data_IF_300837068364
#
_entry.id   IF_300837068364
#
_cell.length_a   1.000
_cell.length_b   1.000
_cell.length_c   1.000
_cell.angle_alpha   90.00
_cell.angle_beta   90.00
_cell.angle_gamma   90.00
#
_symmetry.space_group_name_H-M   'P 1'
#
loop_
_entity.id
_entity.type
_entity.pdbx_description
1 polymer ?
#
# COMPACT_ATOMS: atom_id res chain seq x y z
N UNK A 1 -6.06 -6.95 -4.67
CA UNK A 1 -4.84 -6.32 -4.22
C UNK A 1 -4.47 -7.47 -2.91
N UNK A 2 -3.67 -6.91 -2.71
CA UNK A 2 -2.70 -8.24 -1.94
C UNK A 2 -1.69 -6.89 -1.04
N UNK A 3 -1.11 -7.65 0.12
CA UNK A 3 -0.18 -6.98 0.98
C UNK A 3 0.96 -7.80 0.86
N UNK A 4 2.41 -7.36 0.48
CA UNK A 4 3.43 -8.54 0.35
C UNK A 4 4.25 -7.95 0.93
N UNK A 5 4.94 -8.90 2.11
CA UNK A 5 5.99 -8.53 2.70
C UNK A 5 7.21 -8.88 2.00
N UNK A 6 7.90 -7.42 1.58
CA UNK A 6 8.74 -7.48 0.33
C UNK A 6 10.32 -7.94 1.63
N UNK A 7 10.19 -7.45 2.75
CA UNK A 7 11.81 -7.64 3.51
C UNK A 7 11.37 -7.99 5.07
N UNK A 8 11.93 -7.81 5.83
CA UNK A 8 11.52 -8.18 6.99
C UNK A 8 10.88 -7.08 8.03
N UNK A 9 11.43 -5.59 7.11
CA UNK A 9 10.92 -4.18 8.11
C UNK A 9 9.94 -3.65 6.87
N UNK A 10 9.69 -3.51 5.94
CA UNK A 10 8.60 -3.57 4.63
C UNK A 10 7.66 -4.30 3.86
N UNK A 11 6.43 -3.35 3.93
CA UNK A 11 5.63 -4.26 3.50
C UNK A 11 4.97 -3.09 2.39
N UNK A 12 4.63 -4.05 1.00
CA UNK A 12 4.31 -3.47 -0.05
C UNK A 12 2.74 -3.78 -0.34
N UNK A 13 1.68 -2.54 -0.26
CA UNK A 13 0.27 -2.56 -1.21
C UNK A 13 0.57 -2.91 -2.82
N UNK A 14 0.07 -3.91 -3.41
CA UNK A 14 0.64 -4.03 -4.26
C UNK A 14 -0.99 -5.35 -5.16
N UNK A 15 -1.23 -4.43 -6.60
CA UNK A 15 -2.30 -4.52 -7.00
C UNK A 15 -1.81 -6.10 -8.00
N UNK A 16 -2.05 -7.18 -7.40
CA UNK A 16 -2.01 -8.77 -8.30
C UNK A 16 -2.46 -8.76 -9.04
N UNK A 17 -2.38 -9.49 -10.44
CA UNK A 17 -3.37 -9.26 -11.87
C UNK A 17 -4.33 -11.25 -10.80
N UNK A 18 -5.18 -11.19 -12.36
CA UNK A 18 -5.99 -12.40 -12.69
C UNK A 18 -5.06 -13.78 -12.23
N UNK A 19 -4.74 -13.78 -12.48
CA UNK A 19 -3.73 -14.82 -11.97
C UNK A 19 -2.65 -14.45 -11.07
N UNK A 20 -2.99 -15.09 -9.82
CA UNK A 20 -2.40 -14.74 -8.40
C UNK A 20 -0.77 -14.53 -8.47
N UNK A 21 0.16 -15.09 -9.43
CA UNK A 21 1.35 -15.32 -9.41
C UNK A 21 2.03 -13.88 -10.17
N UNK A 22 1.13 -13.08 -10.33
CA UNK A 22 1.68 -11.69 -11.00
C UNK A 22 1.41 -10.52 -10.38
N UNK A 23 2.75 -10.00 -9.60
CA UNK A 23 2.35 -8.84 -8.90
C UNK A 23 2.28 -7.90 -10.26
N UNK A 24 1.00 -7.13 -10.55
CA UNK A 24 0.95 -6.23 -12.27
C UNK A 24 1.51 -4.47 -11.32
N UNK A 25 1.30 -4.15 -10.23
CA UNK A 25 1.60 -2.83 -9.55
C UNK A 25 2.17 -2.87 -8.18
N UNK A 26 3.11 -1.97 -8.03
CA UNK A 26 3.39 -1.62 -6.34
C UNK A 26 2.52 -0.30 -6.08
N UNK A 27 1.30 -0.30 -5.38
CA UNK A 27 1.08 0.91 -4.97
C UNK A 27 1.59 1.97 -4.62
N UNK A 28 1.98 1.23 -3.12
CA UNK A 28 2.84 1.72 -1.57
C UNK A 28 3.60 1.30 -0.97
N UNK A 29 4.61 1.41 -0.14
CA UNK A 29 5.45 0.86 0.60
C UNK A 29 5.16 1.34 1.97
N UNK A 30 5.38 0.60 3.18
CA UNK A 30 5.45 0.85 4.56
C UNK A 30 5.93 0.23 5.46
N UNK A 31 6.43 0.82 6.31
CA UNK A 31 7.41 0.35 7.38
C UNK A 31 6.29 -0.47 8.25
N UNK A 32 5.42 -1.17 8.48
CA UNK A 32 4.39 -1.69 9.32
C UNK A 32 3.12 -2.10 8.61
N UNK A 33 2.49 -3.61 8.94
CA UNK A 33 1.76 -4.27 8.13
C UNK A 33 0.37 -3.92 8.75
N UNK A 34 0.49 -2.81 9.65
CA UNK A 34 -0.87 -2.09 10.16
C UNK A 34 -1.06 -0.93 9.06
N UNK A 35 -0.38 -0.20 9.20
CA UNK A 35 -0.75 0.88 7.76
C UNK A 35 -1.00 0.62 6.33
N UNK A 36 0.10 -0.44 5.98
CA UNK A 36 -0.85 -1.29 5.13
C UNK A 36 -2.27 -2.35 4.72
N UNK A 37 -2.19 -2.40 5.96
CA UNK A 37 -3.82 -3.08 6.45
C UNK A 37 -4.57 -1.39 6.41
N UNK A 38 -4.71 -0.80 7.12
CA UNK A 38 -5.08 0.55 7.09
C UNK A 38 -5.82 1.50 5.54
N UNK A 39 -4.72 1.17 4.95
CA UNK A 39 -4.85 1.84 3.64
C UNK A 39 -5.94 0.96 2.34
N UNK A 40 -5.46 -0.38 3.09
CA UNK A 40 -5.94 -1.71 1.91
C UNK A 40 -7.28 -1.48 2.40
N UNK A 41 -7.81 -1.07 3.50
CA UNK A 41 -9.08 -1.04 4.08
C UNK A 41 -9.87 -0.16 3.03
N UNK A 42 -9.44 1.32 3.34
CA UNK A 42 -9.69 2.31 3.02
C UNK A 42 -9.71 2.20 1.31
N UNK A 43 -9.12 1.34 0.44
CA UNK A 43 -9.08 1.23 -0.72
C UNK A 43 -10.25 0.15 -1.36
N UNK A 44 -10.45 -1.03 -0.28
CA UNK A 44 -11.73 -1.52 -0.46
C UNK A 44 -13.02 -1.03 -0.21
N UNK A 45 -13.01 0.08 1.11
CA UNK A 45 -14.49 1.03 1.18
C UNK A 45 -14.34 1.93 0.01
N UNK A 46 -13.63 2.23 -0.94
CA UNK A 46 -13.02 3.52 -2.03
C UNK A 46 -13.20 4.46 -1.05
N UNK A 47 -12.89 4.95 0.35
CA UNK A 47 -12.30 6.14 0.59
C UNK A 47 -10.80 6.45 0.32
N UNK A 48 -10.24 5.75 -0.27
CA UNK A 48 -8.94 6.28 -1.22
C UNK A 48 -9.04 5.67 -2.83
N UNK A 49 -8.60 5.70 -3.60
CA UNK A 49 -7.93 5.36 -4.67
C UNK A 49 -6.60 4.82 -5.00
N UNK A 50 -6.68 4.51 -6.34
CA UNK A 50 -4.74 3.44 -6.48
C UNK A 50 -3.67 4.36 -6.31
N UNK A 51 -4.45 5.66 -7.28
CA UNK A 51 -3.78 7.41 -7.83
C UNK A 51 -2.94 8.09 -6.41
N UNK A 52 -4.14 8.04 -5.47
CA UNK A 52 -3.66 8.54 -4.46
C UNK A 52 -2.86 7.62 -3.32
N UNK A 53 -3.20 6.89 -3.42
CA UNK A 53 -1.61 5.77 -2.92
C UNK A 53 -0.76 5.77 -3.47
N UNK A 54 -0.57 5.83 -4.87
CA UNK A 54 0.48 5.81 -5.61
C UNK A 54 1.32 7.22 -5.43
N UNK A 55 0.55 8.21 -5.59
CA UNK A 55 1.32 10.06 -5.32
C UNK A 55 1.37 10.19 -3.95
N UNK A 56 1.18 9.01 -3.22
CA UNK A 56 1.05 9.34 -1.62
C UNK A 56 0.62 9.97 -0.78
N UNK A 57 -0.66 11.12 -1.61
CA UNK A 57 -1.87 11.53 -0.81
C UNK A 57 -2.91 10.70 -0.12
N UNK A 58 -2.83 9.39 -0.14
CA UNK A 58 -3.46 8.53 0.58
C UNK A 58 -3.27 8.96 2.39
N UNK A 59 -4.01 9.17 3.09
CA UNK A 59 -3.52 9.86 4.37
C UNK A 59 -3.40 8.73 5.81
N UNK A 60 -2.22 8.18 5.94
CA UNK A 60 -2.32 7.09 6.11
C UNK A 60 -0.51 7.12 5.94
N UNK A 61 0.18 7.96 7.55
CA UNK A 61 1.83 7.78 7.21
C UNK A 61 2.54 9.12 6.76
N UNK A 62 2.35 10.32 6.75
CA UNK A 62 3.46 11.36 7.04
C UNK A 62 3.67 10.70 8.76
N UNK A 63 5.13 9.81 8.14
CA UNK A 63 6.53 10.06 9.18
C UNK A 63 7.43 9.71 8.04
N UNK A 64 8.59 10.72 8.40
CA UNK A 64 9.81 11.02 7.38
C UNK A 64 10.13 11.93 6.72
N UNK A 65 9.88 13.26 7.06
CA UNK A 65 11.04 13.83 6.88
C UNK A 65 10.49 15.39 6.63
N UNK A 66 10.53 15.70 8.12
CA UNK A 66 10.90 17.20 8.68
C UNK A 66 12.61 16.52 9.56
N UNK A 67 13.48 17.55 8.09
CA UNK A 67 14.78 17.92 8.96
C UNK A 67 14.44 19.15 9.99
#
# INVERSE_FOLDING_TARGET
MDIIRKSPEKYGLMKVGKNVVRIVRLLREYDNIKEASDDLARLLVGETTEDQLVSGQAGGGEIGSKL
#
